data_IF_104890213947
#
_entry.id   IF_104890213947
#
_cell.length_a   1.000
_cell.length_b   1.000
_cell.length_c   1.000
_cell.angle_alpha   90.00
_cell.angle_beta   90.00
_cell.angle_gamma   90.00
#
_symmetry.space_group_name_H-M   'P 1'
#
loop_
_entity.id
_entity.type
_entity.pdbx_description
1 polymer ?
#
# COMPACT_ATOMS: atom_id res chain seq x y z
N UNK A 1 8.16 59.69 -9.36
CA UNK A 1 8.55 58.78 -7.93
C UNK A 1 6.60 57.88 -8.06
N UNK A 2 5.27 58.48 -8.36
CA UNK A 2 4.70 57.23 -8.64
C UNK A 2 4.54 55.60 -9.02
N UNK A 3 4.90 56.11 -10.43
CA UNK A 3 5.54 54.48 -11.26
C UNK A 3 6.58 53.47 -10.97
N UNK A 4 7.71 54.23 -10.06
CA UNK A 4 8.19 53.41 -8.90
C UNK A 4 7.63 52.65 -7.90
N UNK A 5 6.60 53.42 -7.53
CA UNK A 5 5.76 52.82 -6.17
C UNK A 5 5.02 51.64 -6.49
N UNK A 6 4.06 51.83 -7.78
CA UNK A 6 3.62 51.15 -8.34
C UNK A 6 4.17 49.54 -8.55
N UNK A 7 5.63 50.06 -9.38
CA UNK A 7 5.84 48.61 -9.96
C UNK A 7 6.52 47.73 -8.63
N UNK A 8 6.76 48.57 -7.20
CA UNK A 8 7.15 47.48 -6.58
C UNK A 8 5.94 46.93 -5.41
N UNK A 9 4.54 47.63 -5.88
CA UNK A 9 3.59 46.50 -5.27
C UNK A 9 3.16 45.28 -5.83
N UNK A 10 3.64 45.33 -7.74
CA UNK A 10 3.24 44.35 -8.25
C UNK A 10 4.17 43.57 -7.91
N UNK A 11 5.02 43.51 -7.99
CA UNK A 11 6.28 42.41 -7.42
C UNK A 11 6.22 42.03 -6.35
N UNK A 12 5.62 42.95 -5.25
CA UNK A 12 5.32 42.10 -3.88
C UNK A 12 4.20 41.36 -4.45
N UNK A 13 2.98 41.31 -4.83
CA UNK A 13 1.79 40.71 -5.41
C UNK A 13 2.11 39.13 -6.30
N UNK A 14 3.05 39.81 -7.35
CA UNK A 14 3.09 38.48 -8.12
C UNK A 14 3.92 37.19 -6.95
N UNK A 15 5.14 38.02 -6.14
CA UNK A 15 6.15 36.76 -5.29
C UNK A 15 5.16 36.43 -4.19
N UNK A 16 4.01 36.99 -3.68
CA UNK A 16 3.29 36.25 -2.70
C UNK A 16 2.16 35.26 -3.41
N UNK A 17 1.86 35.34 -4.80
CA UNK A 17 1.20 34.58 -5.88
C UNK A 17 1.71 33.64 -5.87
N UNK A 18 2.83 33.53 -6.13
CA UNK A 18 4.68 32.21 -6.37
C UNK A 18 4.21 31.42 -5.23
N UNK A 19 4.86 32.09 -4.11
CA UNK A 19 5.01 31.13 -3.13
C UNK A 19 3.48 30.12 -2.76
N UNK A 20 2.68 31.58 -2.67
CA UNK A 20 0.98 30.24 -2.52
C UNK A 20 1.17 29.13 -3.27
N UNK A 21 1.44 29.09 -4.70
CA UNK A 21 1.35 28.07 -5.60
C UNK A 21 2.42 27.06 -5.24
N UNK A 22 3.56 27.61 -5.31
CA UNK A 22 4.80 26.14 -4.58
C UNK A 22 4.49 25.69 -3.29
N UNK A 23 3.93 26.31 -2.33
CA UNK A 23 3.65 25.68 -1.26
C UNK A 23 2.37 24.90 -1.17
N UNK A 24 1.27 25.23 -1.67
CA UNK A 24 0.04 24.43 -1.67
C UNK A 24 0.42 23.03 -2.92
N UNK A 25 1.39 23.74 -4.01
CA UNK A 25 1.44 22.71 -4.90
C UNK A 25 2.33 21.29 -3.78
N UNK A 26 3.63 21.49 -3.19
CA UNK A 26 3.83 20.68 -2.14
C UNK A 26 3.19 19.88 -1.39
N UNK A 27 2.31 20.59 -0.65
CA UNK A 27 1.05 19.90 0.20
C UNK A 27 0.28 19.11 -0.77
N UNK A 28 0.10 19.62 -1.58
CA UNK A 28 -0.79 18.84 -2.04
C UNK A 28 -0.09 17.26 -2.86
N UNK A 29 1.23 17.22 -3.06
CA UNK A 29 2.19 16.23 -3.53
C UNK A 29 2.24 15.35 -2.56
N UNK A 30 2.49 16.01 -1.15
CA UNK A 30 2.75 15.09 -0.05
C UNK A 30 1.70 14.37 0.37
N UNK A 31 0.55 15.27 0.81
CA UNK A 31 -1.01 14.66 0.97
C UNK A 31 -1.23 13.24 -0.12
N UNK A 32 -1.02 13.37 -1.56
CA UNK A 32 -1.07 12.05 -2.28
C UNK A 32 -0.49 11.35 -2.08
N UNK A 33 0.60 11.31 -1.63
CA UNK A 33 1.97 10.15 -1.21
C UNK A 33 1.40 9.61 -0.40
N UNK A 34 1.22 10.23 0.64
CA UNK A 34 1.12 9.48 2.31
C UNK A 34 -0.50 8.77 1.75
N UNK A 35 -1.45 9.36 1.52
CA UNK A 35 -2.42 8.47 1.35
C UNK A 35 -2.38 7.50 0.36
N UNK A 36 -1.58 7.38 -0.60
CA UNK A 36 -1.65 6.18 -1.21
C UNK A 36 -0.61 4.96 -0.63
N UNK A 37 0.18 5.55 0.43
CA UNK A 37 1.02 4.46 1.25
C UNK A 37 0.47 4.23 2.55
N UNK A 38 -0.43 4.73 3.47
CA UNK A 38 -1.48 4.74 4.30
C UNK A 38 -2.50 3.39 3.81
N UNK A 39 -3.01 3.18 2.23
CA UNK A 39 -4.17 2.73 1.98
C UNK A 39 -3.11 1.32 1.59
N UNK A 40 -1.79 1.44 0.90
CA UNK A 40 -1.28 0.12 0.95
C UNK A 40 -1.04 -0.98 2.13
N UNK A 41 -0.38 -0.08 3.37
CA UNK A 41 -0.24 -0.61 4.20
C UNK A 41 -1.84 -1.23 5.03
N UNK A 42 -2.65 -0.51 5.04
CA UNK A 42 -3.73 -0.67 4.97
C UNK A 42 -4.12 -2.29 4.75
N UNK A 43 -4.06 -2.42 3.47
CA UNK A 43 -4.11 -3.24 2.41
C UNK A 43 -3.32 -4.37 3.02
N UNK A 44 -2.18 -4.24 3.44
CA UNK A 44 -1.10 -5.05 3.57
C UNK A 44 -1.76 -6.39 4.74
N UNK A 45 -2.03 -5.03 5.68
CA UNK A 45 -2.38 -5.57 7.13
C UNK A 45 -3.61 -6.12 7.09
N UNK A 46 -4.88 -6.08 6.65
CA UNK A 46 -5.97 -6.80 5.70
C UNK A 46 -5.77 -8.14 5.25
N UNK A 47 -4.67 -8.27 4.40
CA UNK A 47 -4.46 -9.30 3.48
C UNK A 47 -3.59 -10.55 4.65
N UNK A 48 -2.81 -10.19 5.16
CA UNK A 48 -2.56 -10.32 6.61
C UNK A 48 -3.21 -11.11 7.60
N UNK A 49 -4.29 -10.23 7.90
CA UNK A 49 -5.17 -10.80 9.03
C UNK A 49 -5.97 -11.90 8.92
N UNK A 50 -6.60 -11.55 6.84
CA UNK A 50 -7.34 -12.58 6.51
C UNK A 50 -6.57 -14.03 6.12
N UNK A 51 -5.40 -13.67 5.87
CA UNK A 51 -4.34 -15.18 5.55
C UNK A 51 -4.05 -16.16 7.18
N UNK A 52 -3.93 -15.31 8.10
CA UNK A 52 -3.96 -15.84 9.31
C UNK A 52 -5.05 -16.66 10.10
N UNK A 53 -6.41 -16.12 9.83
CA UNK A 53 -7.48 -16.97 9.65
C UNK A 53 -7.66 -17.77 9.14
N UNK A 54 -7.47 -17.99 7.57
CA UNK A 54 -7.81 -19.09 6.76
C UNK A 54 -6.79 -20.05 6.76
N UNK A 55 -5.76 -20.09 6.68
CA UNK A 55 -5.00 -20.70 7.08
C UNK A 55 -4.74 -21.97 8.16
N UNK A 56 -4.92 -21.49 9.03
CA UNK A 56 -5.41 -22.45 9.90
C UNK A 56 -6.56 -23.49 10.20
N UNK A 57 -7.65 -23.31 9.12
CA UNK A 57 -8.59 -24.06 8.72
C UNK A 57 -8.25 -24.67 7.49
N UNK A 58 -7.37 -24.08 6.35
CA UNK A 58 -7.19 -25.02 5.34
C UNK A 58 -5.85 -26.23 6.01
N UNK A 59 -5.50 -25.74 6.71
CA UNK A 59 -4.41 -27.02 7.42
C UNK A 59 -5.14 -28.00 8.07
N UNK A 60 -6.32 -27.54 8.62
CA UNK A 60 -7.29 -28.35 9.61
C UNK A 60 -7.89 -29.31 8.32
N UNK A 61 -8.69 -28.49 7.15
CA UNK A 61 -9.10 -29.40 6.24
C UNK A 61 -8.06 -30.38 5.33
N UNK A 62 -6.80 -30.00 4.98
CA UNK A 62 -6.01 -30.38 4.62
C UNK A 62 -5.29 -32.24 5.14
N UNK A 63 -4.92 -31.86 6.75
CA UNK A 63 -4.91 -32.90 7.31
C UNK A 63 -6.05 -33.99 7.29
N UNK A 64 -7.26 -33.75 7.40
CA UNK A 64 -8.51 -34.52 7.24
C UNK A 64 -8.48 -34.82 5.89
N UNK A 65 -7.82 -34.44 4.60
CA UNK A 65 -7.96 -35.10 3.43
C UNK A 65 -6.54 -36.12 3.05
N UNK A 66 -5.89 -35.67 3.99
CA UNK A 66 -4.68 -35.97 3.74
C UNK A 66 -4.33 -37.68 4.47
N UNK A 67 -5.38 -37.62 5.52
CA UNK A 67 -5.39 -39.00 6.47
C UNK A 67 -6.84 -39.82 6.02
N UNK A 68 -7.37 -39.23 5.21
CA UNK A 68 -8.18 -40.20 4.14
C UNK A 68 -7.86 -40.35 3.22
N UNK A 69 -6.66 -40.64 2.67
CA UNK A 69 -5.79 -41.27 1.54
C UNK A 69 -5.54 -40.07 0.17
N UNK A 70 -6.23 -39.33 0.42
CA UNK A 70 -6.48 -38.35 -0.73
C UNK A 70 -4.85 -37.64 -1.46
N UNK A 71 -4.52 -37.67 -2.42
CA UNK A 71 -3.07 -37.02 -2.20
C UNK A 71 -2.87 -36.01 -2.52
N UNK A 72 -3.83 -34.84 -2.66
CA UNK A 72 -4.10 -33.64 -2.72
C UNK A 72 -4.32 -32.93 -1.46
N UNK A 73 -4.35 -34.03 0.31
CA UNK A 73 -4.33 -33.11 1.08
C UNK A 73 -2.89 -32.96 1.74
N UNK A 74 -1.81 -33.60 0.84
CA UNK A 74 -0.43 -32.87 1.00
C UNK A 74 0.07 -31.72 0.93
N UNK A 75 -0.73 -31.00 -0.27
CA UNK A 75 -0.67 -29.48 -0.70
C UNK A 75 -1.34 -28.54 0.97
N UNK A 76 -2.06 -28.95 1.28
CA UNK A 76 -2.59 -28.47 2.41
C UNK A 76 -2.35 -28.60 3.82
N UNK A 77 -1.07 -29.66 4.20
CA UNK A 77 -0.92 -30.21 5.58
C UNK A 77 0.15 -28.83 5.68
N UNK A 78 0.36 -28.83 7.15
CA UNK A 78 2.00 -27.85 7.88
C UNK A 78 2.99 -27.87 6.40
N UNK A 79 2.97 -26.47 5.90
CA UNK A 79 4.72 -26.53 5.01
C UNK A 79 4.12 -26.94 3.57
N UNK A 80 2.95 -26.99 3.28
CA UNK A 80 2.34 -27.67 2.10
C UNK A 80 2.67 -26.80 1.07
N UNK A 81 2.87 -26.74 -0.33
CA UNK A 81 3.39 -25.69 -1.60
C UNK A 81 2.05 -24.39 -1.73
N UNK A 82 0.88 -25.17 -1.34
CA UNK A 82 -0.38 -23.94 -1.23
C UNK A 82 0.33 -22.52 -0.23
N UNK A 83 0.98 -22.92 0.80
CA UNK A 83 0.90 -21.98 1.83
C UNK A 83 2.23 -21.33 0.99
N UNK A 84 2.95 -22.14 0.42
CA UNK A 84 4.34 -21.17 0.32
C UNK A 84 4.20 -20.25 -0.59
N UNK A 85 3.18 -20.75 -2.22
CA UNK A 85 2.57 -20.24 -2.82
C UNK A 85 1.57 -18.49 -2.64
N UNK A 86 0.66 -18.67 -1.33
CA UNK A 86 0.33 -17.60 -0.36
C UNK A 86 1.40 -16.55 -0.27
N UNK A 87 2.08 -17.20 0.70
CA UNK A 87 2.86 -16.39 1.29
C UNK A 87 4.23 -15.26 0.12
N UNK A 88 4.90 -16.55 -1.13
CA UNK A 88 5.16 -15.72 -2.06
C UNK A 88 3.80 -14.25 -2.77
N UNK A 89 3.25 -14.98 -3.17
CA UNK A 89 1.94 -14.08 -3.34
C UNK A 89 1.82 -12.46 -2.26
N UNK A 90 1.86 -12.85 -0.94
CA UNK A 90 1.64 -11.71 -0.27
C UNK A 90 2.87 -10.88 -0.20
N UNK A 91 4.25 -11.76 -0.45
CA UNK A 91 5.36 -10.99 -0.31
C UNK A 91 5.75 -9.88 -1.71
N UNK A 92 5.33 -10.90 -2.85
CA UNK A 92 5.42 -10.05 -4.26
C UNK A 92 4.71 -8.48 -3.77
N UNK A 93 2.99 -8.77 -3.44
CA UNK A 93 2.53 -7.51 -3.47
C UNK A 93 2.99 -6.53 -2.41
N UNK A 94 3.66 -7.54 -0.93
CA UNK A 94 4.31 -5.92 -0.31
C UNK A 94 5.65 -5.21 -0.89
N UNK A 95 6.36 -6.41 -1.77
CA UNK A 95 7.65 -5.36 -2.31
C UNK A 95 6.89 -4.61 -3.64
N UNK A 96 5.62 -4.67 -4.52
CA UNK A 96 5.60 -3.92 -5.49
C UNK A 96 5.39 -2.63 -4.95
N UNK A 97 4.94 -2.30 -3.95
CA UNK A 97 4.92 -0.58 -2.89
C UNK A 97 3.05 0.20 -3.41
N UNK A 98 3.33 0.99 -2.88
CA UNK A 98 2.27 1.84 -3.20
C UNK A 98 2.77 2.57 -4.66
N UNK A 99 3.19 2.31 -5.46
CA UNK A 99 3.36 3.71 -7.17
C UNK A 99 3.71 2.10 -8.10
N UNK A 100 3.75 1.29 -7.67
CA UNK A 100 3.97 1.07 -9.74
C UNK A 100 2.85 0.69 -10.08
#
# INVERSE_FOLDING_TARGET
MLKTKLYIQEMIVLNKQILTKMFVGKMAQVGGTVNKFTNFIIGIAVLFFVAAALVPEAQTAGNSLNASGLPLGTLFVSGGVVFILIAVALLNAAIKGPGK
#
